data_IF_006332591240
#
_entry.id   IF_006332591240
#
_cell.length_a   1.000
_cell.length_b   1.000
_cell.length_c   1.000
_cell.angle_alpha   90.00
_cell.angle_beta   90.00
_cell.angle_gamma   90.00
#
_symmetry.space_group_name_H-M   'P 1'
#
loop_
_entity.id
_entity.type
_entity.pdbx_description
1 polymer ?
#
# COMPACT_ATOMS: atom_id res chain seq x y z
N UNK A 1 10.45 5.56 -25.26
CA UNK A 1 9.83 5.28 -24.15
C UNK A 1 8.28 4.89 -23.73
N UNK A 2 8.50 3.38 -23.13
CA UNK A 2 7.18 2.79 -22.92
C UNK A 2 6.53 3.67 -21.41
N UNK A 3 5.28 2.76 -21.88
CA UNK A 3 4.26 3.31 -20.34
C UNK A 3 3.41 2.17 -20.31
N UNK A 4 3.23 1.34 -19.14
CA UNK A 4 2.40 0.32 -19.22
C UNK A 4 1.27 0.72 -17.56
N UNK A 5 0.34 0.10 -17.77
CA UNK A 5 -0.67 0.37 -16.41
C UNK A 5 -1.31 -1.05 -16.22
N UNK A 6 -1.60 -0.94 -15.13
CA UNK A 6 -1.72 -2.70 -14.31
C UNK A 6 -2.78 -2.01 -13.20
N UNK A 7 -4.09 -2.47 -12.58
CA UNK A 7 -5.02 -2.25 -11.44
C UNK A 7 -5.18 -3.69 -11.03
N UNK A 8 -4.54 -3.48 -9.18
CA UNK A 8 -4.55 -4.87 -8.95
C UNK A 8 -6.30 -4.40 -7.66
N UNK A 9 -6.94 -5.05 -7.21
CA UNK A 9 -7.90 -4.52 -6.60
C UNK A 9 -8.16 -5.64 -5.44
N UNK A 10 -8.15 -5.15 -4.37
CA UNK A 10 -7.95 -6.21 -2.69
C UNK A 10 -9.52 -5.38 -1.87
N UNK A 11 -9.94 -6.10 -1.40
CA UNK A 11 -11.18 -6.71 -0.44
C UNK A 11 -11.05 -7.34 0.50
N UNK A 12 -10.12 -6.69 1.39
CA UNK A 12 -9.52 -7.23 2.78
C UNK A 12 -10.68 -7.49 3.76
N UNK A 13 -11.16 -8.45 4.38
CA UNK A 13 -12.00 -8.76 5.48
C UNK A 13 -12.15 -8.10 6.80
N UNK A 14 -10.73 -8.10 6.99
CA UNK A 14 -10.32 -7.16 8.24
C UNK A 14 -10.07 -5.85 7.84
N UNK A 15 -10.14 -5.11 9.21
CA UNK A 15 -10.49 -3.46 9.29
C UNK A 15 -9.00 -3.29 8.84
N UNK A 16 -7.70 -4.00 9.66
CA UNK A 16 -6.20 -3.41 9.59
C UNK A 16 -5.55 -5.15 8.86
N UNK A 17 -4.90 -4.48 7.95
CA UNK A 17 -4.32 -5.96 7.05
C UNK A 17 -3.24 -5.36 6.14
N UNK A 18 -2.06 -5.85 6.26
CA UNK A 18 -0.85 -5.98 5.39
C UNK A 18 -1.04 -7.38 4.45
N UNK A 19 -1.27 -6.62 3.37
CA UNK A 19 -0.99 -7.84 2.20
C UNK A 19 0.47 -7.74 0.84
N UNK A 20 1.09 -8.64 1.41
CA UNK A 20 2.28 -8.72 0.06
C UNK A 20 1.99 -8.84 -1.12
N UNK A 21 1.99 -7.59 -1.93
CA UNK A 21 1.98 -7.50 -3.38
C UNK A 21 3.04 -7.45 -4.23
N UNK A 22 4.11 -7.94 -3.50
CA UNK A 22 5.78 -8.07 -4.80
C UNK A 22 5.50 -8.67 -5.83
N UNK A 23 4.61 -10.27 -5.70
CA UNK A 23 5.00 -11.03 -6.85
C UNK A 23 3.50 -10.47 -7.83
N UNK A 24 2.94 -9.84 -7.51
CA UNK A 24 1.85 -9.27 -8.25
C UNK A 24 2.78 -8.08 -9.19
N UNK A 25 3.31 -7.12 -8.75
CA UNK A 25 4.25 -6.11 -8.88
C UNK A 25 5.07 -6.53 -9.68
N UNK A 26 5.61 -7.91 -9.51
CA UNK A 26 6.94 -8.24 -10.78
C UNK A 26 6.53 -8.77 -11.88
N UNK A 27 5.19 -9.14 -11.64
CA UNK A 27 4.49 -10.12 -12.86
C UNK A 27 3.87 -8.71 -13.62
N UNK A 28 3.11 -7.72 -12.84
CA UNK A 28 3.20 -6.36 -13.98
C UNK A 28 4.38 -6.22 -14.64
N UNK A 29 5.29 -5.98 -14.01
CA UNK A 29 6.65 -5.33 -14.67
C UNK A 29 7.17 -6.93 -15.87
N UNK A 30 7.25 -7.71 -15.55
CA UNK A 30 7.30 -8.70 -16.68
C UNK A 30 6.35 -8.40 -17.96
N UNK A 31 4.67 -8.48 -17.69
CA UNK A 31 4.06 -8.09 -19.00
C UNK A 31 4.30 -6.75 -19.41
N UNK A 32 5.39 -5.77 -19.00
CA UNK A 32 5.34 -4.62 -19.21
C UNK A 32 6.46 -4.92 -20.33
N UNK A 33 7.08 -5.77 -20.72
CA UNK A 33 8.56 -5.59 -21.13
C UNK A 33 9.73 -4.72 -20.94
N UNK A 34 9.74 -3.62 -19.85
CA UNK A 34 10.31 -2.78 -19.59
C UNK A 34 11.44 -3.29 -18.78
N UNK A 35 12.82 -2.42 -19.51
CA UNK A 35 13.86 -3.21 -18.54
C UNK A 35 14.71 -2.15 -17.78
N UNK A 36 14.20 -0.73 -18.27
CA UNK A 36 15.29 0.44 -17.70
C UNK A 36 14.14 1.55 -17.51
N UNK A 37 13.55 2.00 -16.24
CA UNK A 37 12.64 2.86 -15.80
C UNK A 37 12.09 2.88 -14.34
N UNK A 38 11.00 2.57 -13.71
CA UNK A 38 10.71 3.85 -12.51
C UNK A 38 9.23 2.59 -12.90
N UNK A 39 9.08 2.28 -11.58
CA UNK A 39 7.36 1.23 -11.43
C UNK A 39 7.23 2.14 -10.18
N UNK A 40 5.62 2.48 -10.30
CA UNK A 40 5.41 3.22 -9.01
C UNK A 40 3.83 2.65 -9.02
N UNK A 41 3.88 2.00 -7.60
CA UNK A 41 2.63 1.31 -7.13
C UNK A 41 2.03 2.39 -6.09
N UNK A 42 0.64 2.55 -6.15
CA UNK A 42 -0.10 3.68 -5.84
C UNK A 42 -1.10 2.97 -5.06
N UNK A 43 -1.27 3.06 -3.62
CA UNK A 43 -2.72 2.93 -3.47
C UNK A 43 -3.92 4.66 -3.56
N UNK A 44 -4.66 3.89 -4.47
CA UNK A 44 -5.90 4.34 -4.99
C UNK A 44 -6.76 4.69 -3.85
N UNK A 45 -7.00 4.51 -2.85
CA UNK A 45 -7.76 5.14 -1.66
C UNK A 45 -7.52 5.70 -0.56
N UNK A 46 -8.24 6.42 0.20
CA UNK A 46 -8.14 7.55 1.53
C UNK A 46 -7.24 6.72 2.35
N UNK A 47 -7.79 5.21 2.27
CA UNK A 47 -8.02 4.63 4.03
C UNK A 47 -7.18 3.71 3.47
N UNK A 48 -6.39 3.71 2.49
CA UNK A 48 -4.92 2.01 2.34
C UNK A 48 -3.84 3.03 1.93
N UNK A 49 -2.63 2.27 2.42
CA UNK A 49 -1.43 2.82 1.53
C UNK A 49 -0.34 1.70 0.64
N UNK A 50 0.48 1.83 0.24
CA UNK A 50 1.23 1.24 -0.43
C UNK A 50 2.41 1.47 0.42
N UNK A 51 3.35 0.66 0.73
CA UNK A 51 4.59 0.58 1.55
C UNK A 51 5.60 -0.51 1.46
N UNK A 52 6.76 -0.34 1.43
CA UNK A 52 7.70 -0.99 1.42
C UNK A 52 8.96 -1.50 2.91
N UNK A 53 8.84 -2.66 3.21
CA UNK A 53 9.42 -2.95 4.04
C UNK A 53 10.11 -4.51 4.32
N UNK A 54 10.54 -5.15 5.04
CA UNK A 54 10.66 -6.61 5.45
C UNK A 54 9.58 -7.04 5.82
N UNK A 55 9.25 -8.57 4.67
CA UNK A 55 8.42 -9.59 5.15
C UNK A 55 8.48 -10.54 6.23
N UNK A 56 8.17 -9.82 7.52
CA UNK A 56 8.36 -10.40 9.08
C UNK A 56 6.99 -10.41 9.93
N UNK A 57 6.75 -11.01 10.43
CA UNK A 57 5.47 -11.12 10.64
C UNK A 57 5.19 -10.55 12.48
N UNK A 58 6.48 -10.60 13.13
CA UNK A 58 6.43 -9.63 14.46
C UNK A 58 6.61 -8.15 14.03
N UNK A 59 6.96 -7.46 13.17
CA UNK A 59 7.15 -6.16 12.66
C UNK A 59 5.96 -5.86 12.38
N UNK A 60 4.95 -6.62 11.39
CA UNK A 60 3.73 -6.35 11.02
C UNK A 60 2.79 -5.96 11.88
N UNK A 61 3.06 -6.94 13.34
CA UNK A 61 2.33 -6.74 14.60
C UNK A 61 2.49 -5.62 15.48
N UNK A 62 4.07 -5.54 15.32
CA UNK A 62 4.42 -4.15 15.77
C UNK A 62 3.71 -2.87 15.33
N UNK A 63 3.84 -3.07 13.64
CA UNK A 63 2.84 -1.69 12.99
C UNK A 63 1.37 -1.48 13.51
N UNK A 64 1.21 -2.47 13.97
CA UNK A 64 -0.71 -2.58 14.23
C UNK A 64 -0.78 -1.89 15.45
N UNK A 65 0.13 -2.23 16.32
CA UNK A 65 -0.14 -1.74 17.75
C UNK A 65 0.52 -0.34 17.74
N UNK A 66 1.38 0.06 17.04
CA UNK A 66 2.10 1.73 17.07
C UNK A 66 1.28 2.28 16.05
N UNK A 67 0.11 1.92 14.94
CA UNK A 67 -0.81 2.68 14.47
C UNK A 67 -1.77 2.86 15.34
N UNK A 68 -2.48 1.83 15.95
CA UNK A 68 -3.52 1.86 17.35
C UNK A 68 -2.78 2.77 18.46
N UNK A 69 -1.70 2.87 18.37
CA UNK A 69 -1.21 3.68 19.77
C UNK A 69 -0.80 5.35 19.25
N UNK A 70 -0.78 5.51 17.69
CA UNK A 70 -1.21 7.08 17.16
C UNK A 70 -2.61 7.63 16.73
N UNK A 71 -2.98 6.58 16.39
CA UNK A 71 -4.58 6.97 15.65
C UNK A 71 -5.51 5.51 16.47
N UNK A 72 -5.48 5.79 17.64
CA UNK A 72 -7.10 4.32 18.02
C UNK A 72 -8.33 4.66 17.50
N UNK A 73 -8.77 3.35 16.80
CA UNK A 73 -9.87 3.61 16.52
C UNK A 73 -11.10 3.84 17.63
N UNK A 74 -10.80 3.71 18.65
CA UNK A 74 -12.17 3.74 19.37
C UNK A 74 -11.22 5.28 20.68
N UNK A 75 -11.92 5.82 21.13
CA UNK A 75 -13.25 6.23 21.07
C UNK A 75 -13.59 6.93 19.32
N UNK A 76 -14.57 6.58 19.11
CA UNK A 76 -15.03 6.87 17.64
C UNK A 76 -15.52 8.54 17.60
N UNK A 77 -15.99 8.81 18.85
CA UNK A 77 -15.61 10.58 18.61
C UNK A 77 -14.82 11.53 18.81
N UNK A 78 -13.42 10.72 19.11
CA UNK A 78 -12.34 11.19 19.25
C UNK A 78 -12.01 12.08 18.29
N UNK A 79 -12.51 11.78 17.00
CA UNK A 79 -12.73 12.30 15.55
C UNK A 79 -13.36 13.44 14.83
N UNK A 80 -12.67 14.42 14.33
CA UNK A 80 -13.74 15.44 13.76
C UNK A 80 -14.61 14.91 12.52
N UNK A 81 -13.53 14.27 12.13
CA UNK A 81 -13.69 13.61 10.34
C UNK A 81 -15.19 12.74 11.20
N UNK A 82 -15.38 12.23 12.17
CA UNK A 82 -16.42 11.33 12.80
C UNK A 82 -17.46 11.62 12.57
N UNK A 83 -17.56 12.84 12.90
CA UNK A 83 -18.86 14.32 12.89
C UNK A 83 -19.58 13.88 11.99
N UNK A 84 -19.31 13.26 10.57
CA UNK A 84 -20.58 13.09 9.07
C UNK A 84 -20.88 11.91 9.55
N UNK A 85 -21.01 11.14 10.74
CA UNK A 85 -21.63 9.59 10.38
C UNK A 85 -20.69 8.94 10.25
N UNK A 86 -19.44 9.37 9.80
CA UNK A 86 -18.36 8.39 9.60
C UNK A 86 -17.72 7.68 10.44
N UNK A 87 -16.93 6.02 10.81
CA UNK A 87 -16.29 5.52 12.07
C UNK A 87 -14.64 5.63 11.49
N UNK A 88 -14.02 6.12 10.48
CA UNK A 88 -12.87 5.88 10.10
C UNK A 88 -11.71 6.98 10.10
N UNK A 89 -11.93 7.93 11.07
CA UNK A 89 -11.00 8.81 11.12
C UNK A 89 -9.50 8.17 11.07
N UNK A 90 -9.32 7.24 11.75
CA UNK A 90 -8.28 6.32 12.17
C UNK A 90 -7.35 6.29 10.94
N UNK A 91 -8.40 5.40 10.02
CA UNK A 91 -7.78 4.94 8.83
C UNK A 91 -7.21 5.91 8.13
N UNK A 92 -7.84 7.08 8.29
CA UNK A 92 -7.35 8.64 7.63
C UNK A 92 -5.84 8.93 7.95
N UNK A 93 -6.10 8.58 9.26
CA UNK A 93 -4.34 8.89 10.15
C UNK A 93 -3.88 8.00 10.01
N UNK A 94 -3.72 6.82 9.45
CA UNK A 94 -2.85 5.58 9.49
C UNK A 94 -2.32 5.90 7.74
N UNK A 95 -3.02 5.92 7.10
CA UNK A 95 -3.14 6.10 5.76
C UNK A 95 -1.89 7.14 5.56
N UNK A 96 -2.13 8.43 6.30
CA UNK A 96 -1.16 9.33 6.13
C UNK A 96 0.54 9.24 6.21
N UNK A 97 -0.07 7.97 7.62
CA UNK A 97 1.29 7.99 8.15
C UNK A 97 2.72 7.20 7.11
N UNK A 98 1.60 6.27 6.79
CA UNK A 98 1.96 5.32 6.04
C UNK A 98 2.16 5.42 4.55
N UNK A 99 1.48 6.17 4.12
CA UNK A 99 1.95 7.20 2.76
C UNK A 99 0.87 6.06 2.00
N UNK A 100 0.82 7.07 0.33
CA UNK A 100 0.19 6.62 -0.89
C UNK A 100 0.47 5.96 -1.70
N UNK A 101 1.84 6.18 -1.90
CA UNK A 101 2.77 5.31 -2.84
C UNK A 101 4.18 4.89 -2.46
N UNK A 102 4.29 4.27 -3.49
CA UNK A 102 6.14 3.79 -3.69
C UNK A 102 6.70 3.72 -4.78
N UNK A 103 8.26 4.28 -5.27
CA UNK A 103 8.41 4.45 -7.04
C UNK A 103 9.80 3.23 -6.58
N UNK A 104 9.74 2.23 -7.39
CA UNK A 104 11.03 1.27 -7.11
C UNK A 104 11.74 1.33 -8.63
N UNK A 105 13.01 1.43 -8.41
CA UNK A 105 13.90 1.62 -9.88
C UNK A 105 13.67 0.05 -10.58
N UNK A 106 13.45 0.38 -12.24
CA UNK A 106 13.54 -1.03 -12.62
C UNK A 106 15.22 -1.00 -13.64
N UNK A 107 15.61 -2.18 -12.89
CA UNK A 107 17.24 -2.18 -13.46
C UNK A 107 17.50 -3.76 -14.20
N UNK A 108 17.46 -3.74 -15.38
CA UNK A 108 18.12 -5.43 -16.33
C UNK A 108 16.54 -6.04 -16.27
N UNK A 109 15.74 -5.24 -16.35
CA UNK A 109 13.86 -5.74 -16.38
C UNK A 109 13.41 -6.52 -14.88
N UNK A 110 14.45 -6.12 -13.60
CA UNK A 110 13.46 -6.31 -12.15
C UNK A 110 13.68 -5.02 -10.96
N UNK A 111 12.50 -5.25 -10.74
CA UNK A 111 12.21 -4.23 -9.10
C UNK A 111 14.06 -4.27 -8.51
N UNK A 112 14.53 -3.17 -8.27
CA UNK A 112 15.75 -2.81 -7.79
C UNK A 112 15.43 -2.42 -6.32
N UNK A 113 15.49 -3.84 -5.60
CA UNK A 113 15.34 -3.70 -4.09
C UNK A 113 16.22 -3.56 -3.31
N UNK A 114 17.00 -3.35 -2.25
CA UNK A 114 17.91 -3.71 -1.44
C UNK A 114 17.41 -4.67 -0.15
N UNK A 115 17.88 -5.34 0.35
CA UNK A 115 17.99 -6.22 1.10
C UNK A 115 16.70 -6.31 1.49
N UNK A 116 15.89 -7.59 1.94
CA UNK A 116 14.81 -7.92 2.66
C UNK A 116 13.44 -6.52 2.09
N UNK A 117 13.68 -5.65 1.33
CA UNK A 117 12.84 -5.19 0.83
C UNK A 117 11.47 -5.63 0.42
N UNK A 118 10.47 -5.56 0.72
CA UNK A 118 9.09 -6.19 -0.04
C UNK A 118 8.19 -5.06 -0.09
N UNK A 119 7.13 -5.25 -1.00
CA UNK A 119 5.61 -4.22 -1.59
C UNK A 119 5.03 -4.53 -0.87
N UNK A 120 4.15 -4.22 0.28
CA UNK A 120 2.59 -4.61 0.90
C UNK A 120 1.46 -3.15 0.64
N UNK A 121 0.53 -3.87 0.30
CA UNK A 121 -0.89 -2.76 0.45
C UNK A 121 -0.95 -2.68 1.70
N UNK A 122 -1.35 -1.67 2.52
CA UNK A 122 -2.07 -1.92 3.95
C UNK A 122 -3.65 -1.16 3.96
N UNK A 123 -4.70 -1.95 4.09
CA UNK A 123 -5.61 -1.45 4.66
C UNK A 123 -5.81 -1.16 5.73
N UNK A 124 -6.54 -0.13 6.14
CA UNK A 124 -7.21 0.24 7.82
C UNK A 124 -8.32 0.64 7.67
N UNK A 125 -9.17 0.45 6.78
CA UNK A 125 -10.64 -0.03 7.14
C UNK A 125 -11.74 -0.84 6.66
N UNK A 126 -11.15 -1.45 5.92
CA UNK A 126 -11.41 -3.12 5.46
C UNK A 126 -13.02 -3.17 4.53
N UNK A 127 -13.40 -2.06 4.52
CA UNK A 127 -15.44 -2.62 4.34
C UNK A 127 -15.23 -2.51 2.85
N UNK A 128 -14.44 -2.02 2.26
CA UNK A 128 -14.11 -1.51 0.50
C UNK A 128 -13.81 -2.29 -0.35
N UNK A 129 -13.68 -2.55 -1.64
CA UNK A 129 -13.13 -2.88 -2.31
C UNK A 129 -12.24 -1.59 -3.21
N UNK A 130 -11.42 -1.89 -2.96
CA UNK A 130 -9.87 -0.30 -3.34
C UNK A 130 -8.92 -1.20 -4.16
N UNK A 131 -8.39 -0.13 -5.34
CA UNK A 131 -7.31 -0.66 -6.07
C UNK A 131 -5.91 0.09 -5.92
N UNK A 132 -4.85 -0.53 -6.56
CA UNK A 132 -3.67 -0.48 -6.35
C UNK A 132 -3.31 0.28 -7.77
N UNK A 133 -2.97 1.32 -7.91
CA UNK A 133 -2.15 1.68 -9.85
C UNK A 133 -0.87 0.80 -9.58
N UNK A 134 -0.58 0.43 -10.64
CA UNK A 134 0.53 0.38 -10.49
C UNK A 134 1.29 0.39 -12.22
N UNK A 135 2.27 1.60 -12.03
CA UNK A 135 2.00 2.52 -13.67
C UNK A 135 3.80 2.10 -13.61
N UNK A 136 4.16 2.27 -14.95
CA UNK A 136 5.67 1.56 -15.42
C UNK A 136 5.87 2.45 -16.56
N UNK A 137 7.39 3.09 -16.47
CA UNK A 137 7.82 3.67 -17.59
C UNK A 137 9.22 3.49 -17.63
N UNK A 138 9.40 3.51 -19.22
CA UNK A 138 10.88 3.69 -19.32
C UNK A 138 11.31 2.71 -20.43
N UNK A 139 12.20 2.23 -20.50
CA UNK A 139 12.60 1.47 -21.89
C UNK A 139 12.67 0.03 -21.95
#
# INVERSE_FOLDING_TARGET
MKSYKKELWFNAPERVAFINITNQVEEALHESGIKEGLCLINAMHITASVFINDNERGLHEDYKRWLEELAPHEPISKYLHNRTGEDNGDAHLKRQIMGREVIVAVTDGRLDFGPWEQIFYGEFDGRRRKRVLVKIIGE
#
